data_IF_580199385938
#
_entry.id   IF_580199385938
#
_cell.length_a   1.000
_cell.length_b   1.000
_cell.length_c   1.000
_cell.angle_alpha   90.00
_cell.angle_beta   90.00
_cell.angle_gamma   90.00
#
_symmetry.space_group_name_H-M   'P 1'
#
loop_
_entity.id
_entity.type
_entity.pdbx_description
1 polymer ?
#
# COMPACT_ATOMS: atom_id res chain seq x y z
N UNK A 1 15.77 -19.21 5.65
CA UNK A 1 14.34 -18.33 5.63
C UNK A 1 14.95 -17.16 4.82
N UNK A 2 13.83 -16.58 3.96
CA UNK A 2 14.06 -15.50 3.02
C UNK A 2 13.75 -13.90 3.96
N UNK A 3 14.16 -13.22 4.23
CA UNK A 3 13.64 -12.05 5.26
C UNK A 3 13.05 -11.03 4.42
N UNK A 4 11.92 -10.69 4.66
CA UNK A 4 11.07 -9.59 4.41
C UNK A 4 11.91 -8.50 3.81
N UNK A 5 12.65 -7.66 5.04
CA UNK A 5 13.31 -6.36 5.17
C UNK A 5 14.41 -6.94 3.71
N UNK A 6 15.01 -8.12 3.23
CA UNK A 6 16.03 -7.70 1.85
C UNK A 6 15.20 -7.67 0.45
N UNK A 7 13.64 -7.43 0.93
CA UNK A 7 12.56 -7.36 -0.15
C UNK A 7 12.18 -5.92 -0.45
N UNK A 8 12.00 -5.40 0.93
CA UNK A 8 11.75 -4.10 1.33
C UNK A 8 13.03 -3.48 1.02
N UNK A 9 14.61 -3.55 1.06
CA UNK A 9 15.58 -2.88 0.59
C UNK A 9 15.34 -2.85 -0.92
N UNK A 10 15.49 -3.91 -1.49
CA UNK A 10 15.21 -4.13 -3.21
C UNK A 10 14.20 -2.88 -3.66
N UNK A 11 12.76 -3.07 -3.31
CA UNK A 11 12.05 -2.29 -3.44
C UNK A 11 12.36 -0.72 -3.51
N UNK A 12 13.00 -0.39 -2.00
CA UNK A 12 13.66 0.71 -1.83
C UNK A 12 14.59 1.51 -2.63
N UNK A 13 15.50 0.70 -3.23
CA UNK A 13 16.17 0.75 -4.54
C UNK A 13 15.75 0.78 -5.76
N UNK A 14 15.21 0.06 -6.26
CA UNK A 14 14.32 -0.06 -7.55
C UNK A 14 13.46 1.03 -7.74
N UNK A 15 12.83 1.74 -6.23
CA UNK A 15 12.21 3.41 -6.79
C UNK A 15 13.17 4.06 -6.98
N UNK A 16 14.01 4.03 -6.20
CA UNK A 16 15.24 5.35 -6.17
C UNK A 16 15.90 5.26 -7.21
N UNK A 17 15.88 3.77 -8.40
CA UNK A 17 16.74 3.89 -9.32
C UNK A 17 15.58 4.14 -10.39
N UNK A 18 14.38 4.27 -10.07
CA UNK A 18 13.32 4.14 -11.37
C UNK A 18 13.38 3.09 -12.50
N UNK A 19 13.77 1.91 -11.62
CA UNK A 19 14.01 0.76 -12.28
C UNK A 19 12.50 -0.32 -12.07
N UNK A 20 11.49 -0.18 -12.80
CA UNK A 20 10.62 -0.38 -13.46
C UNK A 20 10.13 -1.98 -13.32
N UNK A 21 11.44 -2.55 -14.18
CA UNK A 21 11.74 -4.28 -14.46
C UNK A 21 11.62 -4.92 -12.73
N UNK A 22 12.56 -4.04 -11.85
CA UNK A 22 12.47 -4.79 -10.81
C UNK A 22 11.38 -4.71 -9.93
N UNK A 23 10.66 -3.21 -10.00
CA UNK A 23 9.65 -3.27 -9.35
C UNK A 23 8.26 -4.52 -9.69
N UNK A 24 8.10 -4.67 -11.17
CA UNK A 24 7.23 -5.59 -11.85
C UNK A 24 7.48 -6.97 -11.04
N UNK A 25 8.95 -7.09 -10.74
CA UNK A 25 8.97 -8.78 -10.17
C UNK A 25 8.63 -8.90 -8.33
N UNK A 26 8.71 -7.37 -7.81
CA UNK A 26 8.47 -7.13 -6.36
C UNK A 26 7.47 -6.96 -6.22
N UNK A 27 6.20 -6.39 -6.81
CA UNK A 27 5.07 -5.74 -6.60
C UNK A 27 3.89 -6.95 -7.48
N UNK A 28 3.26 -7.82 -7.02
CA UNK A 28 2.04 -8.43 -7.37
C UNK A 28 0.76 -7.54 -7.66
N UNK A 29 0.87 -6.58 -8.85
CA UNK A 29 0.18 -5.63 -9.14
C UNK A 29 -1.33 -6.16 -8.81
N UNK A 30 -1.43 -7.81 -9.60
CA UNK A 30 -3.08 -8.10 -9.74
C UNK A 30 -3.41 -8.65 -8.51
N UNK A 31 -2.57 -8.80 -7.00
CA UNK A 31 -2.91 -9.10 -5.99
C UNK A 31 -3.49 -7.92 -5.00
N UNK A 32 -2.56 -7.13 -5.83
CA UNK A 32 -2.95 -4.96 -5.17
C UNK A 32 -4.26 -5.06 -5.96
N UNK A 33 -4.72 -4.83 -7.13
CA UNK A 33 -5.94 -4.40 -7.64
C UNK A 33 -7.23 -5.65 -6.86
N UNK A 34 -6.78 -6.44 -7.08
CA UNK A 34 -7.84 -7.77 -6.40
C UNK A 34 -8.74 -7.14 -4.72
N UNK A 35 -7.61 -7.03 -4.32
CA UNK A 35 -7.64 -6.22 -2.49
C UNK A 35 -7.96 -5.08 -2.57
N UNK A 36 -7.41 -4.64 -3.52
CA UNK A 36 -8.05 -3.16 -3.48
C UNK A 36 -9.49 -2.87 -3.62
N UNK A 37 -9.86 -3.72 -4.89
CA UNK A 37 -11.14 -3.54 -4.96
C UNK A 37 -11.58 -4.24 -3.95
N UNK A 38 -11.83 -5.28 -3.40
CA UNK A 38 -11.95 -5.82 -2.16
C UNK A 38 -12.42 -5.00 -1.41
N UNK A 39 -11.76 -4.11 -0.98
CA UNK A 39 -11.46 -2.79 0.15
C UNK A 39 -12.48 -1.69 0.15
N UNK A 40 -12.31 -1.34 -1.62
CA UNK A 40 -13.84 -0.09 -1.98
C UNK A 40 -15.07 -0.72 -1.68
N UNK A 41 -15.56 -2.33 -1.86
CA UNK A 41 -16.59 -2.71 -2.04
C UNK A 41 -16.91 -2.74 -1.00
N UNK A 42 -16.48 -3.25 0.37
CA UNK A 42 -16.53 -3.33 1.60
C UNK A 42 -17.08 -1.77 2.08
N UNK A 43 -16.13 -1.16 2.37
CA UNK A 43 -16.45 0.06 2.13
C UNK A 43 -17.86 0.58 1.81
N UNK A 44 -18.31 0.61 0.31
CA UNK A 44 -19.68 0.86 -0.34
C UNK A 44 -20.41 0.08 0.74
N UNK A 45 -20.53 -1.02 0.66
CA UNK A 45 -21.55 -2.23 1.39
C UNK A 45 -21.70 -1.34 3.16
N UNK A 46 -20.67 -0.97 3.92
CA UNK A 46 -20.34 -0.32 4.83
C UNK A 46 -21.35 1.23 5.33
N UNK A 47 -20.99 2.04 4.01
CA UNK A 47 -21.42 3.51 3.81
C UNK A 47 -22.93 3.17 3.85
N UNK A 48 -23.56 2.07 2.68
CA UNK A 48 -24.90 2.07 2.85
C UNK A 48 -25.75 1.45 3.95
N UNK A 49 -24.75 0.56 4.87
CA UNK A 49 -25.56 -0.14 5.75
C UNK A 49 -25.55 1.04 7.32
N UNK A 50 -24.43 1.94 6.84
CA UNK A 50 -24.03 3.26 8.19
C UNK A 50 -25.21 4.40 7.62
N UNK A 51 -26.58 4.06 8.52
CA UNK A 51 -27.61 5.09 9.09
C UNK A 51 -27.00 5.39 10.73
N UNK A 52 -26.30 6.23 10.95
CA UNK A 52 -25.92 7.24 12.42
C UNK A 52 -24.49 5.97 12.90
N UNK A 53 -23.70 7.26 14.28
CA UNK A 53 -23.55 8.35 13.86
C UNK A 53 -21.87 8.55 14.11
N UNK A 54 -21.50 10.14 14.03
CA UNK A 54 -20.31 10.65 13.71
C UNK A 54 -18.93 10.79 14.54
N UNK A 55 -18.79 9.81 15.56
CA UNK A 55 -17.54 9.75 16.61
C UNK A 55 -16.26 9.12 16.24
N UNK A 56 -16.69 8.16 15.29
CA UNK A 56 -15.21 7.17 14.78
C UNK A 56 -14.36 8.11 13.62
N UNK A 57 -15.34 8.52 12.84
CA UNK A 57 -14.72 9.22 11.77
C UNK A 57 -13.62 10.18 11.47
N UNK A 58 -12.73 10.88 12.03
CA UNK A 58 -11.86 11.83 11.63
C UNK A 58 -10.60 10.65 10.80
N UNK A 59 -9.97 9.58 10.85
CA UNK A 59 -9.87 8.82 10.04
C UNK A 59 -9.95 8.35 8.90
N UNK A 60 -11.22 7.71 9.06
CA UNK A 60 -12.40 7.46 8.07
C UNK A 60 -12.82 8.07 6.96
N UNK A 61 -13.04 9.22 7.76
CA UNK A 61 -13.90 10.16 6.61
C UNK A 61 -12.72 11.11 5.81
N UNK A 62 -11.78 11.19 5.94
CA UNK A 62 -10.67 11.68 5.43
C UNK A 62 -10.21 10.78 4.39
N UNK A 63 -10.24 9.54 4.33
CA UNK A 63 -9.55 8.59 3.93
C UNK A 63 -11.12 8.19 2.52
N UNK A 64 -12.09 8.26 3.28
CA UNK A 64 -13.56 8.19 2.58
C UNK A 64 -13.72 9.24 1.86
N UNK A 65 -13.31 10.89 1.95
CA UNK A 65 -13.69 11.55 0.90
C UNK A 65 -12.62 11.54 -0.61
N UNK A 66 -11.14 10.78 -0.35
CA UNK A 66 -10.51 10.65 -1.64
C UNK A 66 -10.87 9.40 -2.32
N UNK A 67 -11.38 8.26 -1.97
CA UNK A 67 -11.20 6.95 -2.05
C UNK A 67 -12.53 6.74 -2.71
N UNK A 68 -14.05 7.48 -2.03
CA UNK A 68 -15.50 7.54 -2.54
C UNK A 68 -16.02 7.57 -3.81
N UNK A 69 -15.41 8.45 -4.68
CA UNK A 69 -15.73 9.17 -5.70
C UNK A 69 -15.71 8.00 -6.76
N UNK A 70 -16.74 7.29 -6.95
CA UNK A 70 -17.00 6.21 -7.98
C UNK A 70 -16.36 5.54 -8.67
N UNK A 71 -15.13 4.75 -8.32
CA UNK A 71 -14.14 3.65 -8.79
C UNK A 71 -14.97 2.46 -8.89
N UNK A 72 -15.15 2.47 -10.42
CA UNK A 72 -16.31 1.36 -10.98
C UNK A 72 -14.84 0.09 -11.02
N UNK A 73 -14.93 -0.97 -11.20
CA UNK A 73 -14.30 -1.97 -11.51
C UNK A 73 -13.06 -1.95 -12.60
N UNK A 74 -13.58 -0.87 -13.55
CA UNK A 74 -12.43 -0.45 -14.75
C UNK A 74 -11.76 0.48 -14.19
N UNK A 75 -11.96 1.18 -13.50
CA UNK A 75 -11.09 2.22 -12.80
C UNK A 75 -10.12 1.87 -11.81
N UNK A 76 -10.29 0.85 -11.45
CA UNK A 76 -9.50 0.24 -10.70
C UNK A 76 -8.46 -0.14 -10.81
N UNK A 77 -8.65 -1.03 -11.77
CA UNK A 77 -7.06 -1.21 -12.98
C UNK A 77 -6.37 -0.29 -13.58
N UNK A 78 -7.30 0.95 -13.99
CA UNK A 78 -6.49 1.79 -14.88
C UNK A 78 -6.07 2.83 -13.61
N UNK A 79 -6.20 2.83 -12.47
CA UNK A 79 -6.04 3.42 -11.16
C UNK A 79 -4.51 2.86 -10.28
N UNK A 80 -4.04 1.39 -10.42
CA UNK A 80 -3.58 0.83 -9.60
C UNK A 80 -2.70 0.05 -10.91
N UNK A 81 -1.39 1.05 -10.78
CA UNK A 81 -0.42 0.96 -12.00
C UNK A 81 0.80 0.40 -11.01
N UNK A 82 1.79 0.23 -11.97
CA UNK A 82 2.89 0.54 -10.95
C UNK A 82 3.39 2.12 -10.87
N UNK A 83 3.25 2.63 -11.29
CA UNK A 83 3.47 4.06 -11.33
C UNK A 83 2.70 4.85 -9.98
N UNK A 84 1.34 3.95 -9.51
CA UNK A 84 0.76 4.90 -8.46
C UNK A 84 1.14 3.42 -7.11
N UNK A 85 1.31 2.35 -7.64
CA UNK A 85 2.16 2.06 -6.36
C UNK A 85 3.57 2.72 -5.51
N UNK A 86 4.54 2.97 -6.74
CA UNK A 86 5.40 3.89 -6.92
C UNK A 86 5.25 5.26 -5.78
N UNK A 87 4.14 6.09 -6.49
CA UNK A 87 3.53 7.25 -5.64
C UNK A 87 3.46 7.18 -4.07
N UNK A 88 2.36 5.83 -3.87
CA UNK A 88 2.37 5.70 -2.20
C UNK A 88 3.46 4.88 -1.46
N UNK A 89 4.31 4.31 -2.60
CA UNK A 89 5.42 3.80 -1.50
C UNK A 89 6.67 5.12 -1.43
N UNK A 90 6.57 6.41 -2.13
CA UNK A 90 7.38 7.37 -1.89
C UNK A 90 7.34 7.59 -0.72
N UNK A 91 8.59 8.22 0.51
CA UNK A 91 8.17 8.78 1.53
C UNK A 91 7.97 10.18 1.34
N UNK A 92 6.78 10.72 2.29
CA UNK A 92 6.82 12.16 1.97
C UNK A 92 7.87 12.81 2.77
N UNK A 93 8.55 13.76 1.49
CA UNK A 93 9.71 14.68 0.96
C UNK A 93 9.38 15.45 0.68
N UNK A 94 10.15 16.78 0.97
CA UNK A 94 10.15 18.25 0.76
C UNK A 94 10.53 18.63 -1.05
N UNK A 95 11.61 17.29 -0.91
CA UNK A 95 12.25 17.25 -2.22
C UNK A 95 12.10 15.62 -3.43
N UNK A 96 11.87 16.40 -4.80
CA UNK A 96 10.88 15.25 -5.69
C UNK A 96 12.67 13.93 -5.83
N UNK A 97 13.73 14.64 -5.85
CA UNK A 97 15.16 13.84 -5.79
C UNK A 97 15.42 13.32 -4.84
N UNK A 98 15.00 13.27 -3.71
CA UNK A 98 15.29 12.71 -2.38
C UNK A 98 14.47 11.24 -1.71
N UNK A 99 15.05 9.89 -2.54
CA UNK A 99 14.15 8.93 -2.06
C UNK A 99 15.06 7.99 -1.00
N UNK A 100 14.59 8.78 0.49
CA UNK A 100 15.00 7.60 1.17
C UNK A 100 15.03 6.58 1.64
N UNK A 101 16.06 5.64 1.90
CA UNK A 101 15.54 3.83 2.02
C UNK A 101 14.45 3.67 2.34
N UNK A 102 13.53 3.04 1.81
CA UNK A 102 11.91 2.31 1.99
C UNK A 102 12.51 2.14 3.61
N UNK A 103 13.37 1.18 3.80
CA UNK A 103 13.34 0.31 4.68
C UNK A 103 13.80 1.37 6.08
N UNK A 104 14.19 2.74 6.04
CA UNK A 104 14.10 3.78 7.10
C UNK A 104 12.99 4.71 7.08
N UNK A 105 12.31 4.66 6.28
CA UNK A 105 10.98 5.14 6.27
C UNK A 105 9.97 4.04 6.98
N UNK A 106 10.33 2.63 7.28
CA UNK A 106 9.32 1.66 8.14
C UNK A 106 9.58 1.93 9.18
N UNK A 107 8.19 2.13 9.94
CA UNK A 107 8.35 2.60 11.11
C UNK A 107 7.74 1.25 12.22
N UNK A 108 7.22 0.25 10.83
CA UNK A 108 6.89 -1.03 12.20
C UNK A 108 6.84 -1.50 11.05
N UNK A 109 7.19 -3.09 11.38
CA UNK A 109 7.04 -4.04 10.51
C UNK A 109 6.67 -5.63 11.41
N UNK A 110 5.47 -6.09 11.30
CA UNK A 110 4.95 -7.52 11.99
C UNK A 110 4.71 -8.62 10.78
N UNK A 111 5.05 -9.82 11.37
CA UNK A 111 4.67 -11.53 10.92
C UNK A 111 3.14 -11.50 11.16
N UNK A 112 2.38 -11.32 10.78
CA UNK A 112 0.77 -12.04 10.94
C UNK A 112 1.02 -13.38 10.34
N UNK A 113 1.61 -13.94 9.60
CA UNK A 113 1.43 -15.66 9.35
C UNK A 113 3.58 -15.29 9.00
N UNK A 114 3.99 -17.11 9.15
CA UNK A 114 4.89 -16.92 8.76
C UNK A 114 5.46 -16.75 6.66
N UNK A 115 4.05 -16.51 6.20
CA UNK A 115 4.07 -15.76 4.53
C UNK A 115 3.01 -14.77 4.83
N UNK A 116 3.06 -13.93 5.47
CA UNK A 116 1.87 -12.71 5.56
C UNK A 116 3.00 -11.74 6.26
N UNK A 117 3.58 -10.52 5.58
CA UNK A 117 4.00 -9.36 6.54
C UNK A 117 3.60 -8.03 6.67
N UNK A 118 3.04 -7.55 7.32
CA UNK A 118 2.61 -6.31 7.41
C UNK A 118 3.76 -5.20 7.71
N UNK A 119 3.50 -4.26 7.05
CA UNK A 119 4.40 -2.81 7.05
C UNK A 119 4.14 -1.54 6.93
N UNK A 120 4.06 -0.68 7.76
CA UNK A 120 4.37 0.68 8.06
C UNK A 120 5.03 1.64 7.66
N UNK A 121 4.86 2.69 6.83
CA UNK A 121 5.48 3.49 6.55
C UNK A 121 5.12 5.05 6.93
N UNK A 122 6.24 5.66 8.00
CA UNK A 122 5.48 7.42 8.75
C UNK A 122 4.87 6.73 9.95
N UNK A 123 5.18 7.84 10.25
CA UNK A 123 4.57 8.17 11.85
C UNK A 123 3.27 7.71 12.58
N UNK A 124 2.17 7.09 13.37
CA UNK A 124 1.25 6.72 14.11
C UNK A 124 0.63 8.43 14.15
N UNK A 125 -0.02 8.53 13.06
CA UNK A 125 -1.32 10.06 13.47
C UNK A 125 -0.76 10.55 12.25
N UNK A 126 -0.15 11.00 11.74
CA UNK A 126 0.75 11.75 10.19
C UNK A 126 0.36 11.14 9.07
N UNK A 127 -1.03 9.70 8.37
CA UNK A 127 -1.38 9.37 7.66
C UNK A 127 -0.68 8.22 6.95
N UNK A 128 -0.02 7.69 7.27
CA UNK A 128 0.89 6.10 7.40
C UNK A 128 0.64 5.39 6.28
N UNK A 129 1.33 4.90 5.16
CA UNK A 129 1.09 4.09 4.33
C UNK A 129 1.10 2.70 5.14
N UNK A 130 0.32 1.90 4.75
CA UNK A 130 0.64 0.48 5.42
C UNK A 130 0.47 -0.46 3.95
N UNK A 131 1.27 -1.38 4.15
CA UNK A 131 1.77 -2.42 2.99
C UNK A 131 1.50 -3.21 3.26
N UNK A 132 1.40 -4.66 2.92
CA UNK A 132 1.16 -6.03 2.86
C UNK A 132 1.82 -6.51 2.21
N UNK A 133 3.08 -7.70 2.36
CA UNK A 133 3.82 -8.34 1.43
C UNK A 133 3.40 -9.86 2.20
N UNK A 134 3.37 -10.58 0.90
CA UNK A 134 3.35 -12.10 0.78
C UNK A 134 4.47 -12.69 0.29
N UNK A 135 4.93 -14.08 1.04
CA UNK A 135 5.88 -14.84 0.46
C UNK A 135 4.96 -15.60 -0.60
N UNK A 136 5.88 -15.30 -1.72
CA UNK A 136 5.45 -16.26 -3.13
C UNK A 136 6.74 -16.72 -3.98
N UNK A 137 6.94 -17.99 -4.31
CA UNK A 137 7.87 -18.93 -4.85
C UNK A 137 8.95 -18.26 -4.12
N UNK A 138 8.91 -18.30 -3.16
CA UNK A 138 10.30 -17.56 -2.28
C UNK A 138 11.01 -16.00 -2.55
N UNK A 139 9.96 -15.28 -3.10
CA UNK A 139 10.12 -14.05 -2.74
C UNK A 139 9.23 -13.32 -2.18
N UNK A 140 9.53 -11.97 -1.16
CA UNK A 140 8.33 -11.45 -0.91
C UNK A 140 8.02 -10.24 -2.10
N UNK A 141 6.79 -10.38 -1.97
CA UNK A 141 5.91 -9.50 -2.95
C UNK A 141 4.81 -8.49 -2.23
N UNK A 142 4.63 -7.25 -2.70
CA UNK A 142 3.94 -6.20 -2.21
C UNK A 142 2.57 -6.76 -3.10
N UNK A 143 1.86 -7.01 -2.29
CA UNK A 143 0.31 -7.20 -2.23
C UNK A 143 -1.10 -7.05 -2.05
N UNK A 144 -0.55 -5.87 -1.31
CA UNK A 144 -1.96 -4.63 -0.81
C UNK A 144 -1.18 -3.45 -0.69
N UNK A 145 -2.13 -2.47 -0.47
CA UNK A 145 -1.46 -0.99 -0.18
C UNK A 145 -2.71 -0.41 0.44
N UNK A 146 -2.52 0.18 1.37
CA UNK A 146 -3.43 0.70 2.30
C UNK A 146 -3.33 2.57 2.88
N UNK A 147 -3.44 3.84 2.38
CA UNK A 147 -2.81 4.87 2.69
C UNK A 147 -3.54 5.41 4.27
#
# INVERSE_FOLDING_TARGET
>A
MVWPFSSIYRIGDALAANDVQTLNKLVDINSIRVRYKAMVDKQAVALKNMAAPQSEMGTFTRFLGNSVQGLNNMAVDRVVTIDWVREQLRPPSNDENYYPSLLLNTSFGFYESPVKFLVRMGELGESPVHYYMQLQDWEWRVTAIYP
#
